data_IF_298591548286
#
_entry.id   IF_298591548286
#
_cell.length_a   1.000
_cell.length_b   1.000
_cell.length_c   1.000
_cell.angle_alpha   90.00
_cell.angle_beta   90.00
_cell.angle_gamma   90.00
#
_symmetry.space_group_name_H-M   'P 1'
#
loop_
_entity.id
_entity.type
_entity.pdbx_description
1 polymer ?
#
# COMPACT_ATOMS: atom_id res chain seq x y z
N UNK A 1 0.69 -24.19 17.42
CA UNK A 1 0.66 -24.43 16.00
C UNK A 1 1.33 -24.08 14.65
N UNK A 2 0.98 -24.14 13.58
CA UNK A 2 2.35 -24.04 12.44
C UNK A 2 2.21 -22.37 11.89
N UNK A 3 1.93 -21.51 12.72
CA UNK A 3 1.18 -19.91 12.07
C UNK A 3 0.12 -20.16 10.90
N UNK A 4 -0.62 -18.93 11.28
CA UNK A 4 -1.23 -18.34 9.95
C UNK A 4 -0.84 -16.74 9.47
N UNK A 5 -1.24 -16.42 8.16
CA UNK A 5 -1.34 -15.50 7.39
C UNK A 5 -2.26 -14.81 7.84
N UNK A 6 -1.72 -13.26 7.99
CA UNK A 6 -3.08 -12.18 8.90
C UNK A 6 -3.64 -11.37 7.89
N UNK A 7 -3.03 -10.96 6.62
CA UNK A 7 -2.83 -10.27 5.74
C UNK A 7 -1.79 -9.91 4.60
N UNK A 8 -1.80 -8.70 3.92
CA UNK A 8 -1.17 -8.71 2.79
C UNK A 8 -0.77 -7.04 2.45
N UNK A 9 0.10 -6.41 2.13
CA UNK A 9 0.09 -5.36 1.67
C UNK A 9 0.84 -5.56 -0.07
N UNK A 10 0.50 -5.42 -0.96
CA UNK A 10 1.23 -5.51 -2.19
C UNK A 10 1.69 -3.72 -2.74
N UNK A 11 2.82 -3.60 -2.98
CA UNK A 11 3.24 -2.53 -3.48
C UNK A 11 4.02 -2.61 -4.93
N UNK A 12 4.21 -1.64 -5.81
CA UNK A 12 5.17 -1.53 -7.07
C UNK A 12 5.15 -0.34 -7.01
N UNK A 13 6.50 0.18 -8.41
CA UNK A 13 6.45 1.52 -8.89
C UNK A 13 5.59 1.51 -10.28
N UNK A 14 5.09 2.34 -10.83
CA UNK A 14 4.32 2.37 -11.42
C UNK A 14 4.39 3.35 -12.35
N UNK A 15 4.78 3.67 -14.14
CA UNK A 15 4.93 4.91 -14.83
C UNK A 15 2.63 5.16 -14.96
N UNK A 16 3.11 6.58 -13.88
CA UNK A 16 2.05 7.02 -13.92
C UNK A 16 1.95 8.94 -14.87
N UNK A 17 1.26 9.08 -15.71
CA UNK A 17 0.49 10.49 -15.97
C UNK A 17 0.04 11.06 -15.42
N UNK A 18 0.75 12.19 -14.65
CA UNK A 18 -0.13 12.89 -13.13
C UNK A 18 0.20 14.46 -13.76
N UNK A 19 -1.54 14.89 -13.07
CA UNK A 19 -1.52 16.36 -13.44
C UNK A 19 -1.47 17.34 -11.82
N UNK A 20 -0.67 18.38 -11.86
CA UNK A 20 -0.74 19.20 -10.75
C UNK A 20 -1.77 20.38 -10.84
N UNK A 21 -1.71 20.89 -9.44
CA UNK A 21 -3.17 21.69 -9.09
C UNK A 21 -3.32 22.69 -10.46
N UNK A 22 -2.36 22.95 -10.95
CA UNK A 22 -2.22 24.36 -12.09
C UNK A 22 -2.89 23.34 -13.54
N UNK A 23 -2.91 21.97 -13.56
CA UNK A 23 -3.54 20.98 -14.65
C UNK A 23 -2.04 20.96 -15.90
N UNK A 24 -0.60 21.60 -15.18
CA UNK A 24 0.53 20.97 -15.84
C UNK A 24 0.54 19.30 -15.53
N UNK A 25 0.90 18.75 -16.82
CA UNK A 25 1.10 17.36 -16.78
C UNK A 25 2.32 16.39 -16.81
N UNK A 26 2.90 15.78 -16.11
CA UNK A 26 4.35 15.22 -15.96
C UNK A 26 4.03 13.60 -15.68
N UNK A 27 5.79 12.87 -16.15
CA UNK A 27 5.16 11.63 -16.00
C UNK A 27 6.00 11.16 -14.45
N UNK A 28 5.79 10.09 -13.79
CA UNK A 28 6.65 9.84 -12.64
C UNK A 28 6.52 8.30 -12.60
N UNK A 29 7.22 8.11 -11.65
CA UNK A 29 7.57 6.56 -11.32
C UNK A 29 7.29 5.92 -9.66
N UNK A 30 6.27 6.58 -9.23
CA UNK A 30 6.46 6.68 -7.88
C UNK A 30 6.52 5.09 -7.24
N UNK A 31 6.29 4.60 -5.87
CA UNK A 31 5.83 3.56 -5.09
C UNK A 31 4.37 3.28 -4.94
N UNK A 32 3.49 2.54 -5.47
CA UNK A 32 2.13 2.34 -5.31
C UNK A 32 1.63 1.68 -4.54
N UNK A 33 0.42 1.72 -3.95
CA UNK A 33 0.10 0.46 -2.94
C UNK A 33 -1.13 0.17 -4.03
N UNK A 34 -0.73 -1.51 -4.33
CA UNK A 34 -1.91 -2.07 -5.11
C UNK A 34 -2.78 -2.90 -4.97
N UNK A 35 -2.65 -3.17 -3.40
CA UNK A 35 -3.36 -3.82 -2.84
C UNK A 35 -3.10 -4.33 -1.65
N UNK A 36 -4.23 -3.87 -0.28
CA UNK A 36 -3.85 -3.67 0.97
C UNK A 36 -5.17 -4.78 1.45
N UNK A 37 -4.37 -6.31 2.06
CA UNK A 37 -6.02 -6.63 2.84
C UNK A 37 -5.56 -6.88 4.53
N UNK A 38 -6.45 -7.05 5.56
CA UNK A 38 -5.99 -7.69 6.33
C UNK A 38 -7.19 -8.65 6.63
N UNK A 39 -7.53 -9.30 7.37
CA UNK A 39 -8.84 -10.84 7.45
C UNK A 39 -9.35 -10.16 8.26
N UNK A 40 -10.63 -10.21 8.27
CA UNK A 40 -11.41 -9.61 8.47
C UNK A 40 -12.01 -9.92 10.27
N UNK A 41 -11.13 -10.97 11.00
CA UNK A 41 -11.13 -11.34 12.24
C UNK A 41 -10.15 -10.44 12.91
N UNK A 42 -9.33 -10.17 12.36
CA UNK A 42 -8.07 -9.71 12.56
C UNK A 42 -7.99 -7.95 12.54
N UNK A 43 -9.09 -7.01 11.82
CA UNK A 43 -9.67 -5.51 11.22
C UNK A 43 -9.87 -4.81 12.45
N UNK A 44 -9.45 -3.64 12.59
CA UNK A 44 -9.18 -2.76 13.58
C UNK A 44 -8.14 -2.60 14.87
N UNK A 45 -7.12 -3.77 14.92
CA UNK A 45 -6.29 -3.84 15.84
C UNK A 45 -5.16 -3.44 15.15
N UNK A 46 -4.67 -2.34 14.56
CA UNK A 46 -3.82 -1.81 13.94
C UNK A 46 -2.87 -2.39 13.31
N UNK A 47 -2.78 -3.77 12.60
CA UNK A 47 -2.16 -4.51 12.05
C UNK A 47 -1.87 -4.09 10.43
N UNK A 48 -2.48 -3.40 9.85
CA UNK A 48 -2.59 -3.10 8.54
C UNK A 48 -1.87 -1.67 9.20
N UNK A 49 -1.68 -1.03 9.94
CA UNK A 49 -0.74 0.00 10.29
C UNK A 49 0.69 -0.02 10.40
N UNK A 50 0.83 -1.68 10.79
CA UNK A 50 2.28 -2.44 11.43
C UNK A 50 2.56 -2.57 9.96
N UNK A 51 2.06 -3.25 8.73
CA UNK A 51 2.09 -3.86 7.56
C UNK A 51 2.34 -2.06 6.80
N UNK A 52 2.02 -1.13 6.55
CA UNK A 52 2.11 -0.05 6.23
C UNK A 52 3.00 0.74 7.01
N UNK A 53 3.80 0.57 7.90
CA UNK A 53 5.06 1.39 8.77
C UNK A 53 6.02 0.82 8.16
N UNK A 54 6.09 -0.82 8.01
CA UNK A 54 6.63 -1.83 7.50
C UNK A 54 7.76 -0.99 5.84
N UNK A 55 6.66 -0.95 5.36
CA UNK A 55 6.48 -0.51 3.48
C UNK A 55 7.08 0.97 3.66
N UNK A 56 6.99 1.74 4.66
CA UNK A 56 7.64 2.81 4.67
C UNK A 56 9.09 3.08 5.35
N UNK A 57 9.73 2.03 5.81
CA UNK A 57 11.09 1.95 6.18
C UNK A 57 11.82 1.17 5.00
#
# INVERSE_FOLDING_TARGET
>A
GLGCVIGLLKTGSKNLFMFDKAGAYFQLQPRCVLDFYIHETRQRMGLGRVLYQHMLT
#
